data_IF_932265656890
#
_entry.id   IF_932265656890
#
_cell.length_a   1.000
_cell.length_b   1.000
_cell.length_c   1.000
_cell.angle_alpha   90.00
_cell.angle_beta   90.00
_cell.angle_gamma   90.00
#
_symmetry.space_group_name_H-M   'P 1'
#
loop_
_entity.id
_entity.type
_entity.pdbx_description
1 polymer ?
#
# COMPACT_ATOMS: atom_id res chain seq x y z
N UNK A 1 16.22 11.28 -4.98
CA UNK A 1 15.62 11.23 -3.26
C UNK A 1 14.10 10.72 -3.22
N UNK A 2 13.90 9.48 -3.11
CA UNK A 2 12.46 9.41 -2.55
C UNK A 2 11.91 9.89 -1.64
N UNK A 3 11.32 11.02 -1.57
CA UNK A 3 10.51 11.61 -0.58
C UNK A 3 9.95 11.35 0.39
N UNK A 4 10.36 10.26 0.57
CA UNK A 4 9.69 9.35 1.70
C UNK A 4 10.19 8.84 3.25
N UNK A 5 9.61 8.37 3.60
CA UNK A 5 10.40 7.62 4.91
C UNK A 5 9.87 6.66 5.41
N UNK A 6 9.89 5.80 6.47
CA UNK A 6 9.54 4.15 7.04
C UNK A 6 9.96 4.48 8.50
N UNK A 7 8.99 4.51 9.10
CA UNK A 7 8.52 4.92 10.55
C UNK A 7 7.93 4.12 11.63
N UNK A 8 7.46 4.16 12.58
CA UNK A 8 6.19 3.72 13.36
C UNK A 8 5.34 4.23 12.89
N UNK A 9 4.19 3.46 12.74
CA UNK A 9 2.35 3.68 12.79
C UNK A 9 1.56 3.30 13.55
N UNK A 10 0.97 4.20 13.52
CA UNK A 10 -0.41 4.00 14.56
C UNK A 10 -1.40 3.26 13.63
N UNK A 11 -1.27 3.14 12.37
CA UNK A 11 -2.15 2.15 11.65
C UNK A 11 -1.83 0.83 11.73
N UNK A 12 -0.36 0.54 11.41
CA UNK A 12 -0.14 -1.33 11.16
C UNK A 12 1.37 -0.94 12.12
N UNK A 13 1.53 -1.05 13.18
CA UNK A 13 3.24 -0.83 13.49
C UNK A 13 3.91 0.18 12.74
N UNK A 14 4.10 0.08 11.67
CA UNK A 14 5.17 0.56 10.48
C UNK A 14 4.31 0.88 9.50
N UNK A 15 4.97 1.74 9.12
CA UNK A 15 4.27 3.02 7.53
C UNK A 15 5.25 3.92 6.95
N UNK A 16 4.75 3.97 6.08
CA UNK A 16 5.40 4.63 4.69
C UNK A 16 4.59 5.95 4.93
N UNK A 17 5.66 7.33 5.51
CA UNK A 17 5.86 8.43 5.31
C UNK A 17 5.75 10.00 4.42
N UNK A 18 5.51 10.65 4.10
CA UNK A 18 5.70 11.69 3.55
C UNK A 18 6.92 12.72 3.71
N UNK A 19 8.24 12.81 3.24
CA UNK A 19 9.61 13.15 3.66
C UNK A 19 9.42 15.00 2.89
N UNK A 20 8.40 15.14 1.85
CA UNK A 20 7.83 16.36 1.50
C UNK A 20 6.89 16.80 1.19
N UNK A 21 6.87 17.82 0.78
CA UNK A 21 5.11 17.74 -0.07
C UNK A 21 4.82 17.34 -0.90
N UNK A 22 3.57 16.49 -1.67
CA UNK A 22 3.40 16.03 -2.90
C UNK A 22 1.99 16.40 -3.18
N UNK A 23 1.95 17.08 -4.75
CA UNK A 23 0.96 17.83 -5.26
C UNK A 23 0.04 16.42 -5.94
N UNK A 24 -1.05 16.53 -5.82
CA UNK A 24 -2.73 15.80 -6.22
C UNK A 24 -1.64 15.46 -7.54
N UNK A 25 -1.62 14.11 -8.17
CA UNK A 25 -1.53 13.65 -9.25
C UNK A 25 0.26 13.06 -9.71
N UNK A 26 0.74 13.36 -8.13
CA UNK A 26 2.13 13.06 -8.55
C UNK A 26 2.45 11.74 -8.27
N UNK A 27 3.96 11.17 -8.62
CA UNK A 27 4.17 9.81 -8.08
C UNK A 27 4.91 10.13 -6.71
N UNK A 28 4.31 9.45 -5.71
CA UNK A 28 4.31 9.05 -4.64
C UNK A 28 6.02 7.87 -4.50
N UNK A 29 5.30 6.73 -4.77
CA UNK A 29 6.33 5.57 -4.75
C UNK A 29 6.02 4.97 -6.17
N UNK A 30 6.89 4.58 -6.41
CA UNK A 30 7.28 3.72 -7.89
C UNK A 30 7.60 2.29 -7.58
N UNK A 31 6.72 1.24 -7.49
CA UNK A 31 7.15 -0.23 -6.92
C UNK A 31 8.54 -0.70 -7.82
N UNK A 32 9.12 -1.32 -6.75
CA UNK A 32 10.18 -1.86 -7.34
C UNK A 32 9.77 -3.83 -6.68
N UNK A 33 9.00 -4.36 -7.29
CA UNK A 33 8.46 -6.09 -6.81
C UNK A 33 9.66 -6.48 -6.54
N UNK A 34 9.54 -7.18 -5.13
CA UNK A 34 9.77 -8.23 -5.00
C UNK A 34 10.54 -9.17 -6.05
N UNK A 35 9.25 -10.02 -6.37
CA UNK A 35 8.43 -10.84 -7.48
C UNK A 35 7.45 -10.52 -8.11
N UNK A 36 7.58 -10.65 -9.44
CA UNK A 36 6.25 -11.20 -10.14
C UNK A 36 5.69 -12.58 -10.20
N UNK A 37 4.58 -12.97 -9.78
CA UNK A 37 4.40 -14.40 -9.36
C UNK A 37 2.73 -14.92 -10.36
N UNK A 38 2.82 -15.49 -10.59
CA UNK A 38 1.19 -16.36 -10.77
C UNK A 38 0.40 -16.97 -9.58
N UNK A 39 -1.01 -17.30 -10.04
CA UNK A 39 -1.51 -17.83 -8.74
C UNK A 39 -0.57 -18.96 -7.92
N UNK A 40 -0.51 -19.81 -8.76
CA UNK A 40 0.28 -20.93 -8.42
C UNK A 40 1.87 -20.98 -7.48
N UNK A 41 2.55 -20.00 -7.73
CA UNK A 41 3.80 -19.58 -6.96
C UNK A 41 3.35 -18.74 -5.61
N UNK A 42 1.86 -18.18 -5.65
CA UNK A 42 1.64 -17.56 -4.30
C UNK A 42 1.41 -18.68 -3.29
N UNK A 43 0.76 -19.95 -4.09
CA UNK A 43 0.56 -21.49 -2.95
C UNK A 43 2.40 -21.36 -2.27
N UNK A 44 3.23 -21.16 -3.27
CA UNK A 44 4.42 -22.11 -2.57
C UNK A 44 5.11 -20.85 -1.38
N UNK A 45 4.49 -20.09 -1.63
CA UNK A 45 5.34 -18.44 -0.87
C UNK A 45 5.11 -19.20 0.86
N UNK A 46 6.18 -18.18 1.59
CA UNK A 46 6.22 -18.34 3.01
C UNK A 46 4.84 -17.79 3.70
N UNK A 47 4.23 -17.89 4.47
CA UNK A 47 3.16 -17.42 5.02
C UNK A 47 3.23 -16.09 5.43
N UNK A 48 4.85 -15.68 6.01
CA UNK A 48 5.00 -14.43 6.25
C UNK A 48 5.17 -13.87 4.78
N UNK A 49 4.94 -14.08 3.65
CA UNK A 49 4.97 -13.32 2.24
C UNK A 49 4.07 -13.59 1.78
N UNK A 50 3.23 -14.07 1.97
CA UNK A 50 1.97 -13.87 1.17
C UNK A 50 0.34 -12.49 1.81
N UNK A 51 1.53 -12.20 2.54
CA UNK A 51 0.72 -10.76 3.56
C UNK A 51 0.88 -10.29 2.42
N UNK A 52 2.14 -9.86 1.77
CA UNK A 52 2.78 -8.66 1.00
C UNK A 52 2.63 -8.90 -0.55
N UNK A 53 1.41 -9.80 -0.97
CA UNK A 53 0.92 -9.62 -2.46
C UNK A 53 0.01 -9.23 -2.53
N UNK A 54 0.37 -8.42 -3.95
CA UNK A 54 -0.71 -7.34 -4.98
C UNK A 54 -1.28 -8.18 -5.86
N UNK A 55 -2.45 -7.75 -6.01
CA UNK A 55 -3.21 -8.74 -7.35
C UNK A 55 -2.98 -7.39 -8.16
N UNK A 56 -1.98 -7.73 -9.24
CA UNK A 56 -2.26 -6.43 -10.47
C UNK A 56 -2.82 -7.02 -12.03
N UNK A 57 -3.48 -7.94 -11.77
CA UNK A 57 -4.60 -8.41 -12.75
C UNK A 57 -4.56 -10.10 -13.23
N UNK A 58 -4.98 -10.70 -14.08
CA UNK A 58 -6.15 -12.21 -13.80
C UNK A 58 -5.52 -12.98 -13.55
N UNK A 59 -4.08 -12.69 -14.01
CA UNK A 59 -2.87 -13.73 -13.68
C UNK A 59 -1.39 -13.38 -13.17
N UNK A 60 -1.40 -11.91 -13.13
CA UNK A 60 0.04 -10.94 -12.27
C UNK A 60 -0.37 -11.11 -10.46
N UNK A 61 0.50 -11.13 -10.54
CA UNK A 61 0.75 -11.14 -8.56
C UNK A 61 2.22 -10.19 -8.08
N UNK A 62 1.56 -9.73 -7.42
CA UNK A 62 3.43 -8.49 -7.35
C UNK A 62 3.18 -8.65 -5.72
N UNK A 63 5.12 -9.34 -5.66
CA UNK A 63 5.40 -9.58 -4.08
C UNK A 63 5.94 -8.19 -3.70
N UNK A 64 5.55 -7.38 -2.68
CA UNK A 64 5.85 -6.07 -2.25
C UNK A 64 7.28 -6.23 -1.66
N UNK A 65 8.39 -5.48 -2.12
CA UNK A 65 9.30 -4.76 -1.09
C UNK A 65 9.07 -3.88 -0.05
N UNK A 66 10.10 -3.63 -0.04
CA UNK A 66 10.44 -2.65 0.88
C UNK A 66 10.61 -1.04 0.13
N UNK A 67 10.18 0.14 -0.08
CA UNK A 67 9.02 0.17 1.03
C UNK A 67 7.38 0.25 0.93
N UNK A 68 7.26 -0.49 -0.20
CA UNK A 68 5.46 -0.50 -0.85
C UNK A 68 5.09 -1.54 0.33
N UNK A 69 5.45 -2.54 0.49
CA UNK A 69 5.14 -3.53 1.42
C UNK A 69 4.94 -2.85 2.93
N UNK A 70 4.96 -1.60 3.19
CA UNK A 70 4.59 -0.66 4.28
C UNK A 70 3.55 0.50 3.99
N UNK A 71 2.98 -0.07 3.39
CA UNK A 71 1.83 1.66 2.60
C UNK A 71 0.77 0.96 3.18
N UNK A 72 0.05 1.42 4.04
CA UNK A 72 -1.21 0.84 4.91
C UNK A 72 -1.76 1.29 4.10
N UNK A 73 -3.25 0.35 4.73
CA UNK A 73 -4.62 0.47 4.28
C UNK A 73 -5.49 1.67 4.94
N UNK A 74 -6.24 2.38 4.47
CA UNK A 74 -7.20 4.19 4.71
C UNK A 74 -8.31 3.54 3.98
N UNK A 75 -9.00 3.63 4.48
CA UNK A 75 -10.57 3.87 3.82
C UNK A 75 -10.76 5.48 3.75
N UNK A 76 -9.99 6.30 3.82
CA UNK A 76 -9.99 7.38 3.27
C UNK A 76 -8.57 7.82 2.77
N UNK A 77 -7.61 7.18 1.52
CA UNK A 77 -6.62 6.95 1.23
C UNK A 77 -6.13 8.47 0.77
N UNK A 78 -4.65 8.57 0.22
CA UNK A 78 -4.30 9.66 0.16
C UNK A 78 -2.91 9.34 -1.29
N UNK A 79 -3.00 7.81 -1.63
CA UNK A 79 -2.70 7.85 -2.82
C UNK A 79 -3.61 6.22 -3.55
N UNK A 80 -3.54 5.79 -5.03
CA UNK A 80 -3.97 4.87 -5.34
C UNK A 80 -3.10 4.39 -6.29
N UNK A 81 -3.02 2.95 -6.47
CA UNK A 81 -2.38 2.02 -7.63
C UNK A 81 -2.39 2.56 -8.72
N UNK A 82 -1.39 3.03 -9.41
CA UNK A 82 -1.87 3.10 -11.27
C UNK A 82 -0.46 2.53 -11.75
N UNK A 83 -0.30 1.68 -12.51
CA UNK A 83 0.62 0.88 -13.34
C UNK A 83 2.12 0.89 -12.32
N UNK A 84 1.68 0.21 -10.86
CA UNK A 84 2.55 -0.27 -10.03
C UNK A 84 3.12 0.82 -9.53
N UNK A 85 2.74 2.20 -9.17
CA UNK A 85 2.82 2.94 -8.44
C UNK A 85 1.63 3.90 -7.55
N UNK A 86 2.48 4.57 -6.74
CA UNK A 86 1.09 4.99 -5.56
C UNK A 86 1.42 6.44 -6.27
N UNK A 87 0.21 6.98 -6.84
CA UNK A 87 -0.19 8.03 -7.07
C UNK A 87 -0.78 8.90 -5.73
N UNK A 88 -0.43 10.15 -6.06
CA UNK A 88 -1.13 11.11 -5.17
C UNK A 88 -2.38 11.75 -5.73
N UNK A 89 -3.63 10.77 -4.82
CA UNK A 89 -4.84 11.53 -5.30
C UNK A 89 -5.43 13.04 -4.90
N UNK A 90 -4.66 13.51 -3.68
CA UNK A 90 -5.09 14.86 -3.52
C UNK A 90 -3.57 15.56 -3.01
N UNK A 91 -3.28 16.85 -2.60
CA UNK A 91 -2.38 17.01 -2.22
C UNK A 91 -1.42 16.37 -0.64
N UNK A 92 -0.91 16.32 -0.29
CA UNK A 92 -0.09 15.35 0.99
C UNK A 92 0.97 16.23 1.54
N UNK A 93 0.68 16.68 2.99
CA UNK A 93 2.31 17.76 3.34
C UNK A 93 3.12 16.17 4.10
N UNK A 94 4.16 16.83 4.33
CA UNK A 94 5.57 16.27 4.32
C UNK A 94 4.58 15.89 6.27
N UNK A 95 5.22 14.81 6.50
CA UNK A 95 5.17 13.84 7.67
C UNK A 95 3.44 13.29 7.57
N UNK A 96 2.56 13.41 6.73
CA UNK A 96 1.46 12.63 6.47
C UNK A 96 1.70 11.14 6.18
N UNK A 97 1.02 10.37 6.64
CA UNK A 97 1.18 8.79 6.09
C UNK A 97 0.63 8.42 4.62
N UNK A 98 1.23 7.82 3.80
CA UNK A 98 0.93 7.23 2.77
C UNK A 98 0.09 5.97 2.56
N UNK A 99 -1.28 6.15 2.33
CA UNK A 99 -2.02 4.98 2.78
C UNK A 99 -2.73 4.88 1.41
N UNK A 100 -3.21 3.38 0.71
CA UNK A 100 -4.10 2.96 -0.28
C UNK A 100 -5.24 2.32 0.28
N UNK A 101 -6.24 2.24 -0.67
CA UNK A 101 -7.40 1.53 -0.21
C UNK A 101 -7.26 -0.09 -0.81
N UNK A 102 -7.06 -1.16 0.06
CA UNK A 102 -7.03 -2.84 -0.13
C UNK A 102 -8.30 -3.15 -0.47
N UNK A 103 -9.64 -2.04 -0.42
CA UNK A 103 -10.70 -2.78 -0.98
C UNK A 103 -11.08 -2.65 -1.95
N UNK A 104 -10.39 -2.45 -3.11
CA UNK A 104 -10.61 -2.17 -4.68
C UNK A 104 -9.77 -3.61 -5.09
N UNK A 105 -9.12 -4.01 -4.91
CA UNK A 105 -8.13 -5.03 -5.06
C UNK A 105 -8.13 -6.45 -5.20
N UNK A 106 -9.94 -6.98 -4.79
CA UNK A 106 -9.76 -8.50 -4.75
C UNK A 106 -9.45 -8.94 -3.86
N UNK A 107 -9.23 -8.09 -2.52
CA UNK A 107 -7.95 -8.53 -1.68
C UNK A 107 -9.02 -9.83 -0.74
N UNK A 108 -7.89 -10.87 -0.96
CA UNK A 108 -7.85 -12.27 -0.37
C UNK A 108 -7.90 -12.15 0.85
N UNK A 109 -7.71 -10.47 1.52
CA UNK A 109 -7.25 -10.70 3.02
C UNK A 109 -8.37 -9.65 3.66
N UNK A 110 -9.21 -10.79 4.17
CA UNK A 110 -10.62 -9.86 5.79
C UNK A 110 -8.99 -9.27 7.06
N UNK A 111 -9.56 -8.43 7.37
CA UNK A 111 -9.17 -7.64 8.20
C UNK A 111 -9.69 -6.62 9.48
N UNK A 112 -9.19 -6.58 10.97
CA UNK A 112 -9.97 -5.33 11.14
C UNK A 112 -8.90 -3.52 10.80
N UNK A 113 -9.60 -2.74 10.27
CA UNK A 113 -9.11 -1.66 9.89
C UNK A 113 -8.75 -0.82 10.89
N UNK A 114 -7.95 -0.44 11.33
CA UNK A 114 -7.32 0.94 12.28
C UNK A 114 -6.86 2.09 11.57
N UNK A 115 -7.55 2.40 10.33
CA UNK A 115 -7.19 3.92 9.74
C UNK A 115 -7.70 5.40 10.92
N UNK A 116 -8.42 4.99 11.70
CA UNK A 116 -8.79 6.40 12.41
C UNK A 116 -9.49 7.17 11.29
N UNK A 117 -9.96 7.03 10.57
CA UNK A 117 -10.64 7.62 10.03
C UNK A 117 -12.54 7.90 10.50
N UNK A 118 -12.82 8.90 10.12
CA UNK A 118 -14.27 9.01 10.82
C UNK A 118 -15.49 8.20 10.31
N UNK A 119 -14.87 7.98 8.96
CA UNK A 119 -15.97 6.40 7.90
C UNK A 119 -14.89 5.65 7.96
N UNK A 120 -14.54 5.75 8.88
CA UNK A 120 -13.83 3.80 8.76
C UNK A 120 -14.90 2.66 8.54
N UNK A 121 -14.46 1.70 7.47
CA UNK A 121 -15.54 0.61 7.39
C UNK A 121 -14.97 -0.20 8.42
N UNK A 122 -14.16 -0.42 9.61
CA UNK A 122 -13.70 -0.97 10.32
C UNK A 122 -13.51 -2.72 10.31
N UNK A 123 -14.44 -3.12 9.00
CA UNK A 123 -13.77 -4.47 8.54
C UNK A 123 -13.52 -4.10 6.42
N UNK A 124 -12.37 -4.80 6.19
CA UNK A 124 -11.97 -4.52 4.73
C UNK A 124 -12.21 -6.17 4.29
#
# INVERSE_FOLDING_TARGET
MSGIIIKKSKINKTGVFADKNFKKGETVLKWKPKQILTKKEISTLPESEKHYVYNSGPNEYVLQNTPERYVNHSCEPNTKVINKSDIAIRDIKKGEEITSDYSTDNATMHFKCNCDNKNCKKDI
#
